data_IF_866909828321
#
_entry.id   IF_866909828321
#
_cell.length_a   1.000
_cell.length_b   1.000
_cell.length_c   1.000
_cell.angle_alpha   90.00
_cell.angle_beta   90.00
_cell.angle_gamma   90.00
#
_symmetry.space_group_name_H-M   'P 1'
#
loop_
_entity.id
_entity.type
_entity.pdbx_description
1 polymer ?
#
# COMPACT_ATOMS: atom_id res chain seq x y z
N UNK A 1 -8.88 -0.97 -3.48
CA UNK A 1 -7.64 -0.27 -2.41
C UNK A 1 -8.52 -0.28 -1.55
N UNK A 2 -8.40 -1.06 0.05
CA UNK A 2 -8.56 -0.97 1.26
C UNK A 2 -6.63 -0.47 2.39
N UNK A 3 -7.27 0.17 3.26
CA UNK A 3 -6.16 0.28 4.50
C UNK A 3 -7.04 -0.24 5.72
N UNK A 4 -6.16 -0.95 6.52
CA UNK A 4 -6.88 -2.15 7.67
C UNK A 4 -6.08 -1.73 8.47
N UNK A 5 -6.51 -1.25 9.83
CA UNK A 5 -5.39 -1.14 11.22
C UNK A 5 -5.07 -2.91 11.78
N UNK A 6 -3.66 -2.65 11.73
CA UNK A 6 -3.17 -4.46 12.00
C UNK A 6 -2.75 -4.16 13.47
N UNK A 7 -2.59 -3.31 13.81
CA UNK A 7 -2.33 -3.03 15.69
C UNK A 7 -2.48 -0.91 15.51
N UNK A 8 -1.73 -0.48 16.94
CA UNK A 8 -1.39 0.51 17.10
C UNK A 8 -0.93 1.76 16.14
N UNK A 9 0.15 1.14 15.84
CA UNK A 9 0.85 1.64 15.16
C UNK A 9 1.28 1.23 13.39
N UNK A 10 0.75 -0.22 13.51
CA UNK A 10 0.76 -0.41 11.83
C UNK A 10 -0.38 -0.32 11.32
N UNK A 11 -0.50 -0.10 9.69
CA UNK A 11 -1.69 -0.03 9.01
C UNK A 11 -0.51 -0.98 7.89
N UNK A 12 -2.25 -1.72 7.15
CA UNK A 12 -1.63 -2.43 6.02
C UNK A 12 -2.77 -1.96 4.57
N UNK A 13 -2.43 -1.77 3.77
CA UNK A 13 -2.61 -1.50 2.44
C UNK A 13 -2.66 -2.49 1.54
N UNK A 14 -3.75 -3.28 1.13
CA UNK A 14 -4.48 -3.94 -0.08
C UNK A 14 -4.74 -3.57 -1.19
N UNK A 15 -5.21 -4.13 -1.94
CA UNK A 15 -5.93 -4.28 -3.45
C UNK A 15 -7.09 -5.51 -3.32
N UNK A 16 -8.18 -4.78 -3.18
CA UNK A 16 -9.48 -5.78 -3.35
C UNK A 16 -10.27 -5.53 -4.54
N UNK A 17 -10.82 -6.69 -5.36
CA UNK A 17 -12.19 -6.13 -6.60
C UNK A 17 -13.12 -5.78 -5.72
N UNK A 18 -14.10 -5.79 -6.66
CA UNK A 18 -15.58 -5.12 -6.62
C UNK A 18 -16.48 -5.77 -5.38
N UNK A 19 -16.44 -7.18 -5.62
CA UNK A 19 -16.93 -8.01 -4.56
C UNK A 19 -16.26 -7.75 -3.16
N UNK A 20 -14.85 -7.43 -2.50
CA UNK A 20 -14.28 -7.20 -1.55
C UNK A 20 -13.37 -8.27 -1.52
N UNK A 21 -12.96 -9.41 -2.55
CA UNK A 21 -12.07 -10.04 -2.29
C UNK A 21 -10.38 -9.32 -2.41
N UNK A 22 -9.44 -9.97 -1.60
CA UNK A 22 -8.22 -9.73 -2.06
C UNK A 22 -7.89 -9.84 -3.33
N UNK A 23 -7.04 -8.82 -3.73
CA UNK A 23 -6.40 -9.55 -5.37
C UNK A 23 -5.16 -9.17 -5.27
N UNK A 24 -3.75 -9.49 -6.36
CA UNK A 24 -2.36 -9.13 -6.45
C UNK A 24 -2.78 -7.78 -6.89
N UNK A 25 -1.83 -6.79 -5.98
CA UNK A 25 -1.27 -5.43 -6.24
C UNK A 25 -1.09 -5.25 -7.53
N UNK A 26 -2.35 -4.34 -8.31
CA UNK A 26 -1.53 -3.94 -9.54
C UNK A 26 -0.38 -3.89 -10.29
N UNK A 27 -0.11 -3.62 -11.14
CA UNK A 27 1.42 -3.34 -11.67
C UNK A 27 1.20 -1.98 -11.94
N UNK A 28 2.51 -1.72 -11.60
CA UNK A 28 3.07 0.02 -11.62
C UNK A 28 3.08 0.53 -10.35
N UNK A 29 1.88 -0.18 -9.54
CA UNK A 29 1.52 0.28 -8.29
C UNK A 29 2.87 0.58 -7.08
N UNK A 30 3.48 1.96 -6.97
CA UNK A 30 4.45 2.26 -5.49
C UNK A 30 3.90 2.88 -4.33
N UNK A 31 4.22 2.21 -3.05
CA UNK A 31 3.94 3.38 -2.38
C UNK A 31 5.28 4.02 -1.85
N UNK A 32 5.32 5.47 -1.02
CA UNK A 32 6.39 5.74 -1.14
C UNK A 32 6.53 6.59 0.33
N UNK A 33 7.64 6.67 1.07
CA UNK A 33 6.97 7.38 2.48
C UNK A 33 8.27 8.62 2.02
N UNK A 34 6.99 9.81 2.35
CA UNK A 34 7.37 10.87 1.67
C UNK A 34 8.25 11.47 2.67
N UNK A 35 8.69 11.58 3.91
CA UNK A 35 9.43 11.73 4.78
C UNK A 35 11.21 11.20 4.54
N UNK A 36 11.09 9.85 4.46
CA UNK A 36 12.18 9.31 3.72
C UNK A 36 12.33 9.24 2.23
N UNK A 37 11.75 9.10 1.67
CA UNK A 37 11.45 9.32 0.66
C UNK A 37 12.26 8.01 -0.39
N UNK A 38 11.98 6.90 0.27
CA UNK A 38 12.13 5.64 0.18
C UNK A 38 10.37 4.73 -0.33
N UNK A 39 10.55 4.02 -1.45
CA UNK A 39 9.91 3.22 -1.81
C UNK A 39 9.47 2.58 -0.68
N UNK A 40 8.22 1.85 -0.44
CA UNK A 40 7.85 0.92 0.61
C UNK A 40 8.35 -0.35 0.24
N UNK A 41 8.54 -1.59 0.73
CA UNK A 41 8.80 -2.90 0.24
C UNK A 41 7.39 -3.26 0.58
N UNK A 42 7.07 -4.17 -0.71
CA UNK A 42 5.62 -5.19 -0.73
C UNK A 42 6.21 -6.14 0.10
N UNK A 43 5.48 -6.60 0.93
CA UNK A 43 5.31 -8.05 1.70
C UNK A 43 4.14 -9.02 0.65
N UNK A 44 4.85 -10.14 0.51
CA UNK A 44 3.57 -10.73 -0.51
C UNK A 44 3.28 -12.07 0.81
N UNK A 45 2.40 -12.18 1.41
CA UNK A 45 1.74 -13.14 2.30
C UNK A 45 0.87 -13.97 0.97
N UNK A 46 0.73 -15.70 0.90
CA UNK A 46 0.10 -16.43 0.52
C UNK A 46 0.39 -16.24 -0.87
N UNK A 47 0.83 -15.36 -1.64
CA UNK A 47 0.67 -14.74 -2.74
C UNK A 47 0.50 -13.66 -3.20
N UNK A 48 -0.49 -12.93 -2.15
CA UNK A 48 -0.92 -11.25 -2.10
C UNK A 48 -0.06 -10.54 -1.97
N UNK A 49 0.37 -9.65 -2.12
CA UNK A 49 0.99 -7.98 -2.20
C UNK A 49 0.43 -7.72 -0.43
N UNK A 50 1.12 -7.09 0.20
CA UNK A 50 0.37 -5.53 0.90
C UNK A 50 1.71 -4.93 1.51
N UNK A 51 1.44 -3.73 1.27
CA UNK A 51 2.11 -2.51 2.18
C UNK A 51 2.24 -3.01 3.42
N UNK A 52 2.91 -2.42 4.45
CA UNK A 52 2.88 -2.48 5.87
C UNK A 52 3.50 -0.97 6.48
N UNK A 53 2.45 0.02 6.84
CA UNK A 53 2.85 1.19 6.86
C UNK A 53 2.53 1.84 8.82
N UNK A 54 3.66 2.62 8.86
CA UNK A 54 3.34 3.43 9.89
C UNK A 54 2.41 4.40 9.86
N UNK A 55 0.91 4.21 10.97
CA UNK A 55 0.37 4.92 11.28
C UNK A 55 0.27 6.49 10.99
N UNK A 56 1.28 6.85 11.87
CA UNK A 56 1.95 8.52 12.01
C UNK A 56 2.90 9.08 11.02
N UNK A 57 2.94 8.48 9.66
CA UNK A 57 3.96 8.52 8.66
C UNK A 57 3.47 8.93 7.27
N UNK A 58 3.69 10.26 6.58
CA UNK A 58 2.86 10.55 5.78
C UNK A 58 3.31 9.50 4.12
N UNK A 59 2.77 8.95 3.19
CA UNK A 59 2.47 8.23 2.27
C UNK A 59 2.30 8.77 0.83
N UNK A 60 3.02 8.94 -0.20
CA UNK A 60 2.37 8.89 -1.50
C UNK A 60 1.76 7.38 -2.21
N UNK A 61 1.40 7.33 -3.10
CA UNK A 61 0.99 6.27 -3.67
C UNK A 61 0.80 7.03 -5.60
N UNK A 62 2.11 5.96 -5.98
CA UNK A 62 2.06 6.07 -7.32
C UNK A 62 1.73 5.30 -8.46
N UNK A 63 1.14 5.20 -9.43
CA UNK A 63 0.73 4.45 -10.69
C UNK A 63 1.91 4.58 -11.72
N UNK A 64 2.49 4.04 -12.01
CA UNK A 64 3.44 4.21 -13.61
C UNK A 64 4.02 4.92 -13.28
N UNK A 65 4.87 5.87 -12.02
CA UNK A 65 5.61 6.68 -11.66
C UNK A 65 4.53 7.85 -11.62
N UNK A 66 3.05 7.97 -11.95
CA UNK A 66 2.56 9.13 -11.64
C UNK A 66 1.78 9.25 -9.94
N UNK A 67 1.67 10.09 -9.22
CA UNK A 67 1.59 10.29 -8.17
C UNK A 67 -0.39 10.36 -8.08
N UNK A 68 -0.78 9.47 -7.57
CA UNK A 68 -2.16 9.56 -7.15
C UNK A 68 -2.36 10.33 -6.20
N UNK A 69 -2.89 11.98 -6.66
CA UNK A 69 -3.21 12.67 -6.09
C UNK A 69 -5.18 12.64 -6.23
N UNK A 70 -5.41 12.38 -4.85
CA UNK A 70 -6.94 12.84 -4.61
C UNK A 70 -7.42 14.00 -3.85
#
# INVERSE_FOLDING_TARGET
MRIEKVNMNIMRIYFVDNPGNEIPIPTGITLRDTLNNVNETLLVISGIGSFFILWIADYSLFQNGVEFVH
#
